data_IF_016084453141
#
_entry.id   IF_016084453141
#
_cell.length_a   1.000
_cell.length_b   1.000
_cell.length_c   1.000
_cell.angle_alpha   90.00
_cell.angle_beta   90.00
_cell.angle_gamma   90.00
#
_symmetry.space_group_name_H-M   'P 1'
#
loop_
_entity.id
_entity.type
_entity.pdbx_description
1 polymer ?
#
# COMPACT_ATOMS: atom_id res chain seq x y z
N UNK A 1 -19.41 -32.73 -27.95
CA UNK A 1 -18.17 -33.57 -27.62
C UNK A 1 -16.89 -32.77 -27.97
N UNK A 2 -16.41 -32.32 -27.53
CA UNK A 2 -14.43 -31.56 -27.78
C UNK A 2 -14.43 -32.24 -28.75
N UNK A 3 -13.81 -33.24 -29.34
CA UNK A 3 -13.79 -33.40 -30.58
C UNK A 3 -14.20 -33.12 -31.89
N UNK A 4 -15.49 -33.32 -31.76
CA UNK A 4 -16.41 -32.25 -32.73
C UNK A 4 -16.58 -31.10 -32.94
N UNK A 5 -15.98 -30.05 -31.97
CA UNK A 5 -15.59 -28.60 -31.97
C UNK A 5 -14.16 -28.80 -32.37
N UNK A 6 -13.21 -29.47 -32.68
CA UNK A 6 -12.06 -29.39 -32.96
C UNK A 6 -12.11 -29.45 -34.52
N UNK A 7 -13.19 -30.77 -35.03
CA UNK A 7 -12.91 -30.97 -36.15
C UNK A 7 -13.88 -29.97 -36.78
N UNK A 8 -14.95 -29.43 -36.43
CA UNK A 8 -16.06 -28.24 -37.14
C UNK A 8 -14.86 -26.65 -37.10
N UNK A 9 -13.73 -26.78 -36.40
CA UNK A 9 -12.14 -25.90 -36.49
C UNK A 9 -12.96 -24.57 -35.73
N UNK A 10 -13.93 -24.95 -34.63
CA UNK A 10 -14.71 -23.83 -33.72
C UNK A 10 -13.74 -23.55 -32.26
N UNK A 11 -12.56 -24.96 -32.16
CA UNK A 11 -11.39 -24.23 -31.29
C UNK A 11 -10.92 -22.95 -31.34
N UNK A 12 -10.63 -21.85 -30.29
CA UNK A 12 -9.87 -21.03 -30.33
C UNK A 12 -8.65 -20.97 -29.98
N UNK A 13 -7.86 -20.69 -30.25
CA UNK A 13 -6.23 -21.30 -29.68
C UNK A 13 -6.15 -20.30 -27.77
N UNK A 14 -5.10 -20.94 -27.44
CA UNK A 14 -4.97 -20.27 -25.83
C UNK A 14 -4.74 -19.02 -25.68
N UNK A 15 -4.37 -18.37 -26.53
CA UNK A 15 -3.79 -16.81 -27.01
C UNK A 15 -5.12 -16.01 -26.85
N UNK A 16 -5.70 -16.46 -28.31
CA UNK A 16 -7.45 -15.88 -27.74
C UNK A 16 -8.27 -16.00 -27.24
N UNK A 17 -7.92 -16.71 -26.27
CA UNK A 17 -9.05 -17.21 -24.89
C UNK A 17 -8.90 -16.38 -23.80
N UNK A 18 -7.23 -16.47 -23.56
CA UNK A 18 -6.72 -15.64 -22.63
C UNK A 18 -6.91 -14.20 -23.06
N UNK A 19 -6.78 -13.92 -23.71
CA UNK A 19 -6.90 -12.06 -24.33
C UNK A 19 -8.46 -11.59 -24.04
N UNK A 20 -9.56 -12.77 -24.21
CA UNK A 20 -10.90 -12.28 -24.22
C UNK A 20 -11.45 -12.61 -22.60
N UNK A 21 -10.21 -12.72 -21.88
CA UNK A 21 -10.77 -13.44 -20.49
C UNK A 21 -10.36 -12.01 -19.57
N UNK A 22 -9.18 -11.22 -20.43
CA UNK A 22 -8.71 -10.22 -19.66
C UNK A 22 -9.84 -8.68 -19.57
N UNK A 23 -10.20 -8.27 -18.37
CA UNK A 23 -11.43 -7.06 -18.52
C UNK A 23 -10.57 -5.98 -19.03
N UNK A 24 -8.84 -5.87 -19.02
CA UNK A 24 -8.55 -4.97 -19.24
C UNK A 24 -7.52 -4.72 -20.52
N UNK A 25 -7.47 -3.60 -21.35
CA UNK A 25 -6.56 -3.99 -22.87
C UNK A 25 -5.28 -3.93 -21.74
N UNK A 26 -4.28 -4.98 -22.49
CA UNK A 26 -2.90 -4.78 -21.93
C UNK A 26 -2.06 -3.39 -21.91
N UNK A 27 -2.94 -2.07 -22.76
CA UNK A 27 -2.71 -1.08 -22.82
C UNK A 27 -3.02 -0.06 -21.52
N UNK A 28 -4.48 0.08 -21.32
CA UNK A 28 -5.33 0.37 -19.92
C UNK A 28 -4.39 -0.59 -18.74
N UNK A 29 -4.56 -1.75 -18.97
CA UNK A 29 -3.55 -2.21 -17.74
C UNK A 29 -2.53 -1.94 -17.31
N UNK A 30 -1.24 -1.53 -18.12
CA UNK A 30 -0.42 -0.85 -18.14
C UNK A 30 -0.37 0.63 -17.57
N UNK A 31 -0.95 1.60 -18.14
CA UNK A 31 -1.48 2.65 -17.55
C UNK A 31 -2.05 2.87 -15.93
N UNK A 32 -2.83 1.62 -15.88
CA UNK A 32 -3.22 1.53 -14.19
C UNK A 32 -2.21 1.21 -13.71
N UNK A 33 -1.29 0.59 -13.87
CA UNK A 33 0.05 -0.38 -13.20
C UNK A 33 0.83 0.84 -12.65
N UNK A 34 1.15 2.18 -14.08
CA UNK A 34 1.67 3.47 -14.04
C UNK A 34 1.56 4.07 -12.97
N UNK A 35 0.09 4.38 -13.13
CA UNK A 35 -0.83 5.26 -12.12
C UNK A 35 -0.38 4.90 -10.99
N UNK A 36 -1.04 3.95 -10.60
CA UNK A 36 -0.83 3.22 -9.32
C UNK A 36 0.53 3.44 -8.47
N UNK A 37 1.66 2.78 -9.58
CA UNK A 37 3.68 3.58 -8.63
C UNK A 37 3.34 4.85 -9.08
N UNK A 38 3.10 5.92 -9.51
CA UNK A 38 3.00 7.06 -9.21
C UNK A 38 2.24 7.59 -7.66
N UNK A 39 1.10 7.26 -7.61
CA UNK A 39 0.42 7.45 -6.07
C UNK A 39 1.42 6.77 -5.06
N UNK A 40 2.25 5.76 -5.16
CA UNK A 40 2.88 5.11 -4.24
C UNK A 40 3.91 6.10 -4.12
N UNK A 41 4.76 6.70 -5.38
CA UNK A 41 5.88 7.49 -5.06
C UNK A 41 5.61 8.42 -4.36
N UNK A 42 4.01 8.86 -4.46
CA UNK A 42 3.09 10.35 -3.65
C UNK A 42 2.89 9.73 -2.30
N UNK A 43 3.13 8.64 -1.42
CA UNK A 43 3.07 7.84 -0.50
C UNK A 43 1.62 7.80 -0.03
N UNK A 44 0.41 7.65 -1.25
CA UNK A 44 -0.86 7.43 -0.86
C UNK A 44 -0.58 6.15 -1.68
N UNK A 45 -0.63 5.26 -0.87
CA UNK A 45 -1.11 3.42 -0.86
C UNK A 45 -2.15 3.30 -1.12
N UNK A 46 -2.68 3.42 -2.56
CA UNK A 46 -4.78 2.97 -2.96
C UNK A 46 -4.66 1.55 -2.20
N UNK A 47 -5.53 1.73 -1.59
CA UNK A 47 -6.50 0.71 -0.94
C UNK A 47 -7.12 -0.12 -2.25
N UNK A 48 -7.59 -1.24 -1.78
CA UNK A 48 -7.97 -2.17 -2.86
C UNK A 48 -9.38 -2.39 -3.38
N UNK A 49 -10.02 -0.84 -2.55
CA UNK A 49 -11.38 -0.19 -2.77
C UNK A 49 -10.70 0.36 -4.25
N UNK A 50 -9.70 1.79 -3.81
CA UNK A 50 -9.34 2.31 -5.13
C UNK A 50 -9.19 1.93 -5.71
N UNK A 51 -8.26 0.67 -5.93
CA UNK A 51 -7.85 0.30 -7.30
C UNK A 51 -8.73 -0.10 -8.23
N UNK A 52 -9.69 -1.11 -7.10
CA UNK A 52 -11.02 -1.43 -8.09
C UNK A 52 -11.99 -0.09 -8.85
N UNK A 53 -12.32 1.03 -8.22
CA UNK A 53 -13.13 1.89 -8.29
C UNK A 53 -12.30 2.30 -9.85
N UNK A 54 -11.06 2.88 -9.30
CA UNK A 54 -10.17 3.28 -10.67
C UNK A 54 -10.34 1.98 -11.83
N UNK A 55 -10.26 0.84 -11.72
CA UNK A 55 -9.96 -0.06 -13.05
C UNK A 55 -11.49 -0.43 -13.31
N UNK A 56 -12.38 -0.34 -12.84
CA UNK A 56 -14.25 -0.27 -12.64
C UNK A 56 -14.44 1.07 -13.89
N UNK A 57 -13.72 2.38 -12.93
CA UNK A 57 -13.43 3.16 -14.19
C UNK A 57 -13.19 3.29 -15.76
N UNK A 58 -12.40 2.17 -15.89
CA UNK A 58 -11.42 2.41 -17.22
C UNK A 58 -12.01 1.34 -18.05
N UNK A 59 -12.82 0.16 -17.31
CA UNK A 59 -13.19 -1.10 -17.72
C UNK A 59 -14.95 -0.31 -17.88
N UNK A 60 -14.95 0.85 -18.00
CA UNK A 60 -17.13 1.00 -17.88
C UNK A 60 -17.77 -0.28 -17.24
N UNK A 61 -17.03 -0.83 -16.66
CA UNK A 61 -17.90 -2.18 -15.62
C UNK A 61 -17.20 -2.33 -14.12
N UNK A 62 -18.42 -2.80 -13.05
CA UNK A 62 -17.92 -2.85 -11.39
C UNK A 62 -17.15 -4.28 -11.57
N UNK A 63 -16.10 -4.04 -11.16
CA UNK A 63 -15.21 -5.03 -11.39
C UNK A 63 -15.07 -5.83 -9.93
N UNK A 64 -15.20 -7.09 -9.70
CA UNK A 64 -14.96 -7.87 -8.20
C UNK A 64 -13.66 -7.68 -7.82
N UNK A 65 -13.80 -7.58 -6.00
CA UNK A 65 -12.75 -8.27 -5.31
C UNK A 65 -11.55 -9.41 -6.15
N UNK A 66 -11.79 -10.29 -6.61
CA UNK A 66 -11.39 -11.15 -6.77
C UNK A 66 -10.32 -10.29 -8.24
N UNK A 67 -11.01 -9.89 -9.18
CA UNK A 67 -9.88 -9.17 -10.00
C UNK A 67 -9.12 -8.63 -9.65
N UNK A 68 -9.16 -7.59 -8.06
CA UNK A 68 -7.95 -6.94 -7.67
C UNK A 68 -7.46 -7.70 -7.14
N UNK A 69 -7.43 -9.24 -6.62
CA UNK A 69 -6.73 -9.72 -6.04
C UNK A 69 -6.16 -10.52 -7.20
N UNK A 70 -6.59 -11.07 -8.02
CA UNK A 70 -5.57 -11.72 -9.20
C UNK A 70 -4.74 -10.21 -9.79
N UNK A 71 -5.27 -9.18 -10.10
CA UNK A 71 -4.32 -7.90 -10.35
C UNK A 71 -3.33 -7.74 -9.46
N UNK A 72 -3.16 -7.81 -7.94
CA UNK A 72 -2.48 -7.61 -7.25
C UNK A 72 -1.43 -8.65 -7.06
N UNK A 73 -1.33 -9.99 -7.32
CA UNK A 73 -0.95 -11.39 -7.33
C UNK A 73 -0.18 -11.39 -8.79
N UNK A 74 -0.66 -10.54 -10.21
CA UNK A 74 0.01 -10.25 -11.29
C UNK A 74 0.99 -9.45 -11.19
N UNK A 75 0.55 -8.41 -10.77
CA UNK A 75 1.51 -7.40 -10.53
C UNK A 75 2.64 -7.27 -9.34
N UNK A 76 2.66 -7.88 -8.68
CA UNK A 76 3.11 -8.40 -7.36
C UNK A 76 4.89 -8.02 -7.11
N UNK A 77 5.21 -8.07 -7.95
CA UNK A 77 6.96 -7.97 -8.45
C UNK A 77 7.39 -6.51 -8.23
N UNK A 78 6.23 -5.75 -9.03
CA UNK A 78 6.42 -4.15 -9.20
C UNK A 78 5.61 -2.97 -8.00
N UNK A 79 4.45 -4.03 -7.38
CA UNK A 79 3.48 -3.27 -7.00
C UNK A 79 4.37 -3.29 -4.98
N UNK A 80 4.19 -4.93 -4.49
CA UNK A 80 4.82 -4.87 -3.34
C UNK A 80 5.98 -4.36 -2.88
N UNK A 81 6.94 -4.16 -3.51
CA UNK A 81 8.35 -3.48 -2.89
C UNK A 81 8.40 -2.12 -2.70
N UNK A 82 7.06 -1.39 -3.37
CA UNK A 82 6.92 -0.25 -3.63
C UNK A 82 6.13 0.64 -2.23
N UNK A 83 5.28 -0.57 -2.19
CA UNK A 83 4.50 -0.63 -0.87
C UNK A 83 5.14 -0.21 0.28
N UNK A 84 6.34 -1.47 0.75
CA UNK A 84 6.74 -1.39 1.64
C UNK A 84 7.97 -0.24 2.23
N UNK A 85 8.43 0.07 0.57
CA UNK A 85 9.17 1.75 0.71
C UNK A 85 8.03 2.69 1.49
N UNK A 86 7.02 2.86 0.65
CA UNK A 86 6.17 4.02 1.00
C UNK A 86 5.54 4.15 2.25
N UNK A 87 5.43 2.70 2.80
CA UNK A 87 4.65 2.92 4.30
C UNK A 87 6.03 2.77 5.41
N UNK A 88 7.39 2.19 4.79
CA UNK A 88 8.43 2.93 5.58
C UNK A 88 9.02 4.19 5.61
N UNK A 89 8.72 5.17 4.44
CA UNK A 89 8.88 6.17 4.37
C UNK A 89 7.72 7.30 4.84
N UNK A 90 6.95 6.83 5.49
CA UNK A 90 5.89 7.38 5.80
C UNK A 90 5.97 7.38 7.47
N UNK A 91 6.31 6.12 7.93
CA UNK A 91 7.07 5.78 8.91
C UNK A 91 7.99 7.15 9.62
N UNK A 92 9.32 6.51 8.97
CA UNK A 92 10.36 7.81 8.94
C UNK A 92 10.18 9.08 8.86
N UNK A 93 9.09 9.46 8.19
CA UNK A 93 8.25 11.26 8.47
C UNK A 93 7.70 11.66 9.45
N UNK A 94 7.00 10.26 9.84
CA UNK A 94 6.01 10.01 11.64
C UNK A 94 7.30 10.48 12.42
N UNK A 95 7.94 9.83 12.43
CA UNK A 95 9.75 9.71 13.38
C UNK A 95 10.49 10.60 13.11
N UNK A 96 10.35 11.95 12.11
CA UNK A 96 11.52 12.12 12.08
C UNK A 96 12.00 12.80 12.77
N UNK A 97 13.50 13.04 13.30
CA UNK A 97 14.36 13.47 14.04
C UNK A 97 13.97 14.88 14.39
N UNK A 98 13.93 15.82 13.75
CA UNK A 98 13.55 17.08 13.77
C UNK A 98 12.12 17.35 14.11
N UNK A 99 11.29 16.70 14.71
CA UNK A 99 9.86 16.49 15.33
C UNK A 99 9.93 16.43 16.74
N UNK A 100 11.05 15.40 16.74
CA UNK A 100 11.20 15.31 17.73
C UNK A 100 12.49 16.29 18.92
N UNK A 101 13.44 16.49 17.90
CA UNK A 101 14.36 17.58 18.64
C UNK A 101 13.36 18.32 19.05
N UNK A 102 12.34 19.32 17.91
CA UNK A 102 11.87 20.64 18.25
C UNK A 102 10.79 20.16 19.35
N UNK A 103 10.15 19.26 19.46
CA UNK A 103 9.44 18.47 20.84
C UNK A 103 10.05 18.43 22.18
N UNK A 104 11.61 18.09 22.25
CA UNK A 104 12.37 18.23 23.29
C UNK A 104 12.83 19.45 23.81
N UNK A 105 12.73 20.68 22.25
CA UNK A 105 13.56 21.57 22.73
C UNK A 105 12.14 22.61 23.69
N UNK A 106 11.16 22.26 23.15
CA UNK A 106 9.90 23.24 24.26
C UNK A 106 9.51 22.54 25.85
N UNK A 107 9.87 21.15 25.47
CA UNK A 107 9.87 20.24 26.72
C UNK A 107 10.46 20.74 27.85
N UNK A 108 12.11 20.67 27.56
CA UNK A 108 13.52 20.82 28.36
C UNK A 108 13.00 22.26 29.21
N UNK A 109 12.67 23.56 28.51
CA UNK A 109 12.29 24.73 29.17
C UNK A 109 11.45 24.20 30.50
N UNK A 110 10.31 23.97 30.26
CA UNK A 110 8.92 23.94 30.85
C UNK A 110 9.58 22.37 31.93
N UNK A 111 9.83 21.28 32.04
CA UNK A 111 10.42 20.78 33.06
C UNK A 111 11.19 21.53 34.01
N UNK A 112 12.04 22.24 33.25
CA UNK A 112 13.18 23.24 34.38
C UNK A 112 12.24 24.11 34.96
N UNK A 113 11.20 24.81 34.55
CA UNK A 113 10.31 25.72 35.40
C UNK A 113 9.39 25.60 35.87
N UNK A 114 8.95 23.90 36.15
CA UNK A 114 8.25 23.42 36.64
C UNK A 114 9.04 22.90 37.87
N UNK A 115 9.93 22.51 37.73
CA UNK A 115 11.11 21.42 38.28
C UNK A 115 10.36 19.97 38.22
N UNK A 116 9.89 19.75 37.82
CA UNK A 116 9.32 18.61 37.06
C UNK A 116 9.75 17.23 37.37
N UNK A 117 9.96 16.30 38.25
CA UNK A 117 10.62 15.03 38.49
C UNK A 117 10.78 14.27 37.46
N UNK A 118 11.79 13.46 37.47
CA UNK A 118 11.88 11.98 36.56
C UNK A 118 10.68 11.08 36.94
N UNK A 119 10.76 10.79 38.42
CA UNK A 119 9.42 10.07 38.87
C UNK A 119 7.71 10.38 38.41
N UNK A 120 7.74 11.76 37.93
CA UNK A 120 6.40 12.47 37.53
C UNK A 120 6.36 12.19 36.06
N UNK A 121 7.13 11.88 35.45
CA UNK A 121 7.37 11.72 33.72
C UNK A 121 6.91 10.33 33.44
N UNK A 122 5.38 10.92 32.94
CA UNK A 122 4.50 9.75 32.39
C UNK A 122 4.55 9.41 30.77
N UNK A 123 4.66 8.75 29.89
CA UNK A 123 4.78 8.28 28.41
C UNK A 123 3.07 8.23 28.20
N UNK A 124 2.40 9.50 27.66
CA UNK A 124 1.11 9.11 27.07
C UNK A 124 0.87 8.71 26.24
N UNK A 125 1.35 7.22 25.92
CA UNK A 125 1.63 6.31 24.62
C UNK A 125 -0.28 5.36 25.15
N UNK A 126 -1.21 5.05 24.59
CA UNK A 126 -2.29 4.17 24.83
C UNK A 126 -2.13 2.74 25.23
N UNK A 127 -0.89 2.43 25.27
CA UNK A 127 -0.47 0.93 25.31
C UNK A 127 1.08 0.94 25.83
N UNK A 128 1.25 1.28 27.19
CA UNK A 128 2.20 1.09 27.90
C UNK A 128 3.50 0.04 27.71
N UNK A 129 4.72 0.94 27.29
CA UNK A 129 6.13 -0.12 27.27
C UNK A 129 6.85 0.55 28.18
N UNK A 130 7.48 -0.19 29.36
CA UNK A 130 8.44 0.30 30.33
C UNK A 130 9.96 0.49 29.99
N UNK A 131 10.39 1.63 29.79
CA UNK A 131 11.69 2.00 29.52
C UNK A 131 12.42 1.99 30.74
N UNK A 132 12.97 0.24 31.17
CA UNK A 132 13.83 0.38 32.25
C UNK A 132 15.29 0.77 32.01
N UNK A 133 16.21 1.40 32.23
CA UNK A 133 17.51 1.69 32.97
C UNK A 133 17.91 0.31 33.13
N UNK A 134 18.74 -0.30 32.66
CA UNK A 134 19.41 -1.31 33.13
C UNK A 134 20.52 -0.56 33.62
N UNK A 135 20.97 0.07 35.15
CA UNK A 135 22.31 0.00 35.21
C UNK A 135 22.75 -0.98 36.07
N UNK A 136 24.06 -1.47 35.38
CA UNK A 136 25.41 -2.64 36.06
C UNK A 136 25.28 -2.26 37.62
#
# INVERSE_FOLDING_TARGET
STLLQRHQQQTTSRVVKDSKQHKLNPQQEAELVKYIQELTTCRLLPTREIIRNFASAVAQETLSDSWVTRFLYYHNNCLLPRYATAMDSDCHYAELYTKYKQYFNILYPKINKYNVELENTYNIHKTGFIIRVISR
#
